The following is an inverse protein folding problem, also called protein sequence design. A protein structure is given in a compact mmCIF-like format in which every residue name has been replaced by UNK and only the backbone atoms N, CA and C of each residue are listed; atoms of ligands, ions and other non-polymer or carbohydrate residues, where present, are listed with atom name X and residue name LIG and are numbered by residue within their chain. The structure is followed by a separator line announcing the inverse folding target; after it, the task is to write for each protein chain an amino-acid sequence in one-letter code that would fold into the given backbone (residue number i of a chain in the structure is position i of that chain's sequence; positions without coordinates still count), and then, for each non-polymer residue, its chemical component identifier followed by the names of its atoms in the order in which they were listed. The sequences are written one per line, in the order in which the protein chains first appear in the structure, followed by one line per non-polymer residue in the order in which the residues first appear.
data_IF_902897873058
#
_entry.id   IF_902897873058
#
_cell.length_a   1.000
_cell.length_b   1.000
_cell.length_c   1.000
_cell.angle_alpha   90.00
_cell.angle_beta   90.00
_cell.angle_gamma   90.00
#
_symmetry.space_group_name_H-M   'P 1'
#
loop_
_entity.id
_entity.type
_entity.pdbx_description
1 polymer ?
#
# COMPACT_ATOMS: atom_id res chain seq x y z
N UNK A 1 8.56 0.08 -32.22
CA UNK A 1 8.64 -0.96 -30.95
C UNK A 1 9.85 -1.64 -30.80
N UNK A 2 10.55 -2.25 -31.76
CA UNK A 2 11.41 -2.86 -31.57
C UNK A 2 13.13 -2.58 -30.97
N UNK A 3 13.22 -1.08 -31.55
CA UNK A 3 14.22 -0.26 -30.72
C UNK A 3 13.98 -0.18 -29.24
N UNK A 4 12.71 0.81 -28.91
CA UNK A 4 12.52 0.54 -27.85
C UNK A 4 12.28 -0.64 -26.50
N UNK A 5 11.73 -1.83 -27.19
CA UNK A 5 12.26 -3.19 -26.41
C UNK A 5 13.50 -3.91 -26.01
N UNK A 6 14.21 -3.45 -27.24
CA UNK A 6 15.61 -3.76 -27.06
C UNK A 6 16.05 -2.94 -25.96
N UNK A 7 15.38 -1.61 -26.37
CA UNK A 7 16.84 -0.28 -24.86
C UNK A 7 16.14 -0.50 -23.79
N UNK A 8 15.29 -1.14 -23.08
CA UNK A 8 14.06 -1.66 -22.53
C UNK A 8 15.12 -2.85 -21.55
N UNK A 9 14.76 -3.77 -22.87
CA UNK A 9 15.41 -4.98 -22.31
C UNK A 9 16.69 -4.76 -21.57
N UNK A 10 17.85 -3.98 -22.17
CA UNK A 10 19.12 -3.59 -21.93
C UNK A 10 19.22 -2.87 -20.46
N UNK A 11 18.43 -1.78 -20.14
CA UNK A 11 18.14 -0.77 -19.18
C UNK A 11 17.87 -2.33 -17.80
N UNK A 12 17.10 -3.39 -18.03
CA UNK A 12 16.35 -4.56 -17.23
C UNK A 12 17.46 -5.26 -16.99
N UNK A 13 18.63 -5.49 -17.87
CA UNK A 13 19.87 -6.33 -17.79
C UNK A 13 21.00 -6.08 -16.65
N UNK A 14 20.86 -4.60 -17.15
CA UNK A 14 21.85 -3.60 -16.17
C UNK A 14 21.92 -2.57 -15.10
N UNK A 15 20.37 -3.33 -14.70
CA UNK A 15 20.20 -3.26 -13.43
C UNK A 15 20.31 -4.33 -12.70
N UNK A 16 20.77 -5.68 -13.28
CA UNK A 16 20.90 -6.67 -12.51
C UNK A 16 19.61 -7.59 -12.39
N UNK A 17 18.71 -7.08 -13.00
CA UNK A 17 16.79 -8.20 -12.71
C UNK A 17 17.29 -8.93 -14.07
N UNK A 18 17.81 -10.11 -13.71
CA UNK A 18 17.94 -11.57 -13.81
C UNK A 18 16.65 -11.83 -14.88
N UNK A 19 16.56 -12.91 -15.51
CA UNK A 19 15.39 -13.14 -16.59
C UNK A 19 14.55 -13.93 -15.23
N UNK A 20 14.69 -14.48 -14.41
CA UNK A 20 14.29 -14.95 -13.08
C UNK A 20 13.02 -14.47 -12.72
N UNK A 21 13.20 -13.01 -11.73
CA UNK A 21 12.14 -11.95 -11.66
C UNK A 21 11.14 -11.50 -12.71
N UNK A 22 11.65 -11.61 -13.80
CA UNK A 22 10.94 -11.37 -15.13
C UNK A 22 10.07 -12.57 -15.41
N UNK A 23 10.41 -13.47 -14.99
CA UNK A 23 9.38 -14.50 -14.96
C UNK A 23 8.02 -14.86 -14.62
N UNK A 24 8.92 -14.46 -12.69
CA UNK A 24 7.87 -14.31 -11.87
C UNK A 24 7.11 -13.06 -11.86
N UNK A 25 7.35 -11.92 -12.20
CA UNK A 25 6.24 -11.22 -12.33
C UNK A 25 5.25 -11.22 -13.73
N UNK A 26 5.38 -12.47 -14.82
CA UNK A 26 4.73 -12.80 -15.46
C UNK A 26 3.82 -13.86 -15.33
N UNK A 27 4.39 -14.70 -14.20
CA UNK A 27 3.34 -15.67 -13.39
C UNK A 27 2.38 -14.94 -12.64
N UNK A 28 3.12 -14.05 -11.69
CA UNK A 28 2.56 -13.41 -10.85
C UNK A 28 1.33 -12.34 -11.48
N UNK A 29 1.05 -12.24 -12.19
CA UNK A 29 0.78 -10.90 -13.29
C UNK A 29 -1.19 -11.44 -13.54
N UNK A 30 -1.32 -12.50 -13.68
CA UNK A 30 -2.51 -13.53 -14.07
C UNK A 30 -3.23 -13.70 -12.34
N UNK A 31 -2.52 -13.96 -11.68
CA UNK A 31 -2.92 -14.15 -9.91
C UNK A 31 -3.07 -12.66 -9.75
N UNK A 32 -2.81 -11.64 -9.47
CA UNK A 32 -2.87 -10.64 -9.19
C UNK A 32 -4.18 -9.80 -9.92
N UNK A 33 -4.55 -10.43 -11.53
CA UNK A 33 -5.44 -9.69 -11.76
C UNK A 33 -6.75 -10.44 -11.61
N UNK A 34 -6.22 -11.80 -10.98
CA UNK A 34 -7.60 -12.52 -10.67
C UNK A 34 -7.86 -12.34 -8.85
N UNK A 35 -6.77 -11.78 -8.33
CA UNK A 35 -7.61 -11.31 -6.55
C UNK A 35 -7.88 -10.09 -7.14
N UNK A 36 -7.34 -9.09 -7.50
CA UNK A 36 -8.15 -7.65 -7.98
C UNK A 36 -8.93 -8.34 -8.47
N UNK A 37 -9.61 -9.20 -9.31
CA UNK A 37 -11.10 -8.94 -10.03
C UNK A 37 -12.09 -9.59 -9.16
N UNK A 38 -11.26 -10.42 -7.71
CA UNK A 38 -12.29 -11.40 -6.56
C UNK A 38 -12.09 -10.14 -5.72
N UNK A 39 -11.46 -9.34 -5.39
CA UNK A 39 -11.64 -8.01 -4.63
C UNK A 39 -12.60 -7.06 -5.05
N UNK A 40 -12.56 -6.36 -6.39
CA UNK A 40 -14.05 -5.71 -6.33
C UNK A 40 -15.33 -6.48 -6.75
N UNK A 41 -15.15 -7.85 -7.37
CA UNK A 41 -16.45 -8.62 -7.26
C UNK A 41 -17.09 -8.90 -5.57
N UNK A 42 -16.03 -9.35 -4.84
CA UNK A 42 -16.83 -9.29 -3.61
C UNK A 42 -16.86 -8.01 -2.51
N UNK A 43 -16.09 -7.04 -2.81
CA UNK A 43 -16.61 -5.57 -2.70
C UNK A 43 -18.24 -5.13 -3.59
N UNK A 44 -18.81 -6.06 -4.34
CA UNK A 44 -19.90 -5.96 -4.57
C UNK A 44 -20.44 -4.79 -5.25
N UNK A 45 -19.85 -4.38 -6.00
CA UNK A 45 -20.20 -3.39 -6.90
C UNK A 45 -20.52 -2.42 -7.18
N UNK A 46 -21.15 -1.67 -5.81
CA UNK A 46 -21.64 -0.92 -4.82
C UNK A 46 -21.02 -0.31 -4.06
N UNK A 47 -19.63 0.13 -4.00
CA UNK A 47 -19.07 1.10 -3.57
C UNK A 47 -19.34 1.51 -2.77
N UNK A 48 -21.06 1.98 -2.75
CA UNK A 48 -21.93 3.14 -1.68
C UNK A 48 -22.77 2.03 -0.85
N UNK A 49 -22.59 0.94 -0.69
CA UNK A 49 -23.54 0.09 0.38
C UNK A 49 -22.66 -0.50 1.14
N UNK A 50 -21.23 -0.71 1.25
CA UNK A 50 -20.30 -1.63 1.90
C UNK A 50 -20.26 -0.46 3.01
N UNK A 51 -18.98 0.62 2.59
CA UNK A 51 -18.65 1.42 3.22
C UNK A 51 -19.88 2.12 4.35
N UNK A 52 -21.13 2.76 4.11
CA UNK A 52 -22.08 3.08 4.73
C UNK A 52 -22.90 2.32 5.76
N UNK A 53 -22.98 0.17 5.49
CA UNK A 53 -23.99 -0.21 5.90
C UNK A 53 -23.40 -1.06 6.61
N UNK A 54 -21.96 -1.56 6.39
CA UNK A 54 -21.37 -2.49 7.10
C UNK A 54 -19.91 -2.11 8.05
N UNK A 55 -20.55 -2.10 9.41
CA UNK A 55 -20.07 -1.49 10.75
C UNK A 55 -18.13 -2.46 10.68
N UNK A 56 -18.39 -3.21 10.29
CA UNK A 56 -16.55 -3.90 9.86
C UNK A 56 -15.60 -3.25 8.94
N UNK A 57 -16.31 -2.36 8.11
CA UNK A 57 -15.47 -1.29 7.21
C UNK A 57 -15.23 -0.18 8.42
N UNK A 58 -16.27 0.29 8.98
CA UNK A 58 -16.11 1.35 9.73
C UNK A 58 -14.94 1.37 10.96
N UNK A 59 -15.33 0.01 11.23
CA UNK A 59 -14.14 -0.65 12.50
C UNK A 59 -12.39 -0.38 12.03
N UNK A 60 -12.89 -1.08 10.46
CA UNK A 60 -10.90 -1.55 9.67
C UNK A 60 -10.70 0.15 9.87
N UNK A 61 -11.53 0.71 8.83
CA UNK A 61 -10.77 2.47 8.77
C UNK A 61 -10.51 3.12 10.14
N UNK A 62 -11.26 3.05 10.94
CA UNK A 62 -10.84 3.97 12.30
C UNK A 62 -9.32 2.91 13.12
N UNK A 63 -8.77 1.96 12.49
CA UNK A 63 -8.39 1.24 13.32
C UNK A 63 -6.75 1.58 11.99
N UNK A 64 -7.04 1.87 10.79
CA UNK A 64 -6.16 1.96 9.93
C UNK A 64 -5.72 3.43 10.25
N UNK A 65 -6.75 4.49 10.51
CA UNK A 65 -6.10 5.71 10.70
C UNK A 65 -5.71 5.92 11.92
N UNK A 66 -5.72 5.00 13.15
CA UNK A 66 -5.20 5.25 14.23
C UNK A 66 -3.58 4.53 14.03
N UNK A 67 -3.62 3.59 13.58
CA UNK A 67 -2.16 3.03 12.85
C UNK A 67 -1.72 4.05 12.21
N UNK A 68 -1.87 4.74 11.35
CA UNK A 68 -1.44 5.71 10.27
C UNK A 68 -1.34 7.20 11.30
N UNK A 69 -1.59 7.45 12.10
CA UNK A 69 -1.75 8.65 13.11
C UNK A 69 -1.50 8.49 14.06
N UNK A 70 -0.27 7.53 14.24
CA UNK A 70 0.22 7.30 15.57
C UNK A 70 1.76 8.14 15.19
N UNK A 71 2.46 7.37 13.72
CA UNK A 71 4.37 7.91 13.63
C UNK A 71 3.46 9.44 13.37
N UNK A 72 2.01 10.06 12.46
CA UNK A 72 2.26 11.51 11.69
C UNK A 72 1.94 12.31 13.14
N UNK A 73 1.41 11.75 14.00
CA UNK A 73 0.94 12.57 15.98
C UNK A 73 2.40 12.86 16.37
N UNK A 74 3.12 11.40 16.69
CA UNK A 74 4.14 11.50 16.98
C UNK A 74 5.82 12.58 16.14
N UNK A 75 5.31 12.60 15.20
CA UNK A 75 6.52 13.33 14.25
C UNK A 75 5.93 14.79 14.25
N UNK A 76 4.61 15.41 14.42
CA UNK A 76 3.95 16.46 14.77
C UNK A 76 4.00 16.43 16.60
N UNK A 77 3.82 16.07 17.15
CA UNK A 77 4.24 16.35 18.78
C UNK A 77 5.60 16.42 18.85
N UNK A 78 6.59 15.72 18.25
CA UNK A 78 7.80 15.63 18.23
C UNK A 78 8.28 17.27 17.62
N UNK A 79 8.07 17.46 16.82
CA UNK A 79 8.19 18.58 15.71
C UNK A 79 7.60 19.89 16.32
N UNK A 80 6.56 20.24 17.05
CA UNK A 80 5.61 21.16 18.15
C UNK A 80 6.29 20.98 19.44
N UNK A 81 7.11 20.29 19.70
CA UNK A 81 8.06 20.83 21.01
C UNK A 81 7.45 20.40 22.16
N UNK A 82 5.78 19.36 22.49
CA UNK A 82 5.19 19.58 23.52
C UNK A 82 5.15 18.23 24.22
N UNK A 83 6.14 17.62 24.02
CA UNK A 83 7.09 16.03 24.62
C UNK A 83 8.12 16.96 25.56
N UNK A 84 8.41 18.15 26.02
CA UNK A 84 9.00 18.72 27.08
C UNK A 84 8.23 19.32 28.35
N UNK A 85 7.61 18.27 28.68
CA UNK A 85 6.52 18.54 30.15
C UNK A 85 6.18 17.13 30.87
N UNK A 86 7.28 16.13 30.85
CA UNK A 86 7.57 15.02 32.05
C UNK A 86 8.45 14.06 32.15
N UNK A 87 10.03 15.07 32.18
CA UNK A 87 10.58 14.50 33.17
C UNK A 87 11.41 15.61 34.04
N UNK A 88 10.76 15.69 35.17
CA UNK A 88 11.42 16.74 35.70
C UNK A 88 10.24 17.18 36.96
N UNK A 89 9.63 16.24 38.32
CA UNK A 89 9.45 16.61 39.44
C UNK A 89 9.44 15.59 40.06
N UNK A 90 10.33 14.97 41.02
CA UNK A 90 9.99 14.27 41.91
C UNK A 90 9.78 12.99 41.52
#
# INVERSE_FOLDING_TARGET
IMLISGVCGYVLEKSGYSTAPMLLAFVLAPLLEDNLRKAFVISGGSTSAVFFNSGISITLFVVLVAIVATPIVRFILTKLGVLKNKKETN
#
